data_IF_662433459353
#
_entry.id   IF_662433459353
#
_cell.length_a   1.000
_cell.length_b   1.000
_cell.length_c   1.000
_cell.angle_alpha   90.00
_cell.angle_beta   90.00
_cell.angle_gamma   90.00
#
_symmetry.space_group_name_H-M   'P 1'
#
loop_
_entity.id
_entity.type
_entity.pdbx_description
1 polymer ?
#
# COMPACT_ATOMS: atom_id res chain seq x y z
N UNK A 1 -1.67 -16.86 -39.74
CA UNK A 1 -0.72 -15.36 -39.11
C UNK A 1 -1.31 -14.73 -39.50
N UNK A 2 -1.42 -13.69 -37.96
CA UNK A 2 -1.81 -12.92 -37.72
C UNK A 2 -1.80 -12.92 -35.99
N UNK A 3 -0.58 -13.19 -35.79
CA UNK A 3 -0.23 -13.33 -34.11
C UNK A 3 -0.05 -12.29 -33.56
N UNK A 4 -1.05 -11.12 -33.16
CA UNK A 4 -0.62 -9.53 -32.45
C UNK A 4 -1.34 -9.88 -31.12
N UNK A 5 -0.81 -10.49 -30.39
CA UNK A 5 -1.00 -10.58 -28.82
C UNK A 5 -0.31 -9.10 -28.39
N UNK A 6 -0.72 -7.94 -29.08
CA UNK A 6 0.26 -6.83 -28.18
C UNK A 6 0.34 -6.36 -26.71
N UNK A 7 1.90 -6.78 -26.71
CA UNK A 7 2.32 -7.18 -25.75
C UNK A 7 1.97 -5.89 -24.80
N UNK A 8 1.50 -5.81 -23.69
CA UNK A 8 1.19 -4.70 -23.46
C UNK A 8 2.63 -4.44 -22.45
N UNK A 9 3.22 -3.11 -22.60
CA UNK A 9 4.22 -3.11 -22.11
C UNK A 9 4.22 -2.64 -20.51
N UNK A 10 4.85 -3.73 -20.10
CA UNK A 10 4.77 -3.67 -18.18
C UNK A 10 5.15 -2.35 -17.88
N UNK A 11 4.13 -2.09 -16.72
CA UNK A 11 3.87 -0.77 -16.32
C UNK A 11 5.14 0.05 -15.99
N UNK A 12 5.77 0.88 -16.67
CA UNK A 12 6.74 2.13 -16.75
C UNK A 12 6.45 2.53 -15.95
N UNK A 13 6.68 2.65 -14.36
CA UNK A 13 6.63 2.94 -13.13
C UNK A 13 6.70 2.35 -12.22
N UNK A 14 8.24 2.63 -11.63
CA UNK A 14 8.35 1.66 -10.30
C UNK A 14 8.06 1.94 -9.03
N UNK A 15 7.01 2.10 -9.28
CA UNK A 15 6.57 2.86 -7.56
C UNK A 15 6.06 1.39 -7.42
N UNK A 16 5.85 1.32 -5.24
CA UNK A 16 4.90 0.07 -5.01
C UNK A 16 3.65 1.10 -4.41
N UNK A 17 2.74 0.09 -5.23
CA UNK A 17 1.34 0.50 -5.33
C UNK A 17 0.69 -0.73 -4.65
N UNK A 18 1.33 -1.85 -3.70
CA UNK A 18 0.70 -2.74 -2.66
C UNK A 18 1.84 -3.07 -1.95
N UNK A 19 1.31 -3.71 -0.40
CA UNK A 19 1.98 -3.51 0.67
C UNK A 19 1.26 -4.73 1.94
N UNK A 20 2.14 -5.50 2.29
CA UNK A 20 1.41 -6.21 3.25
C UNK A 20 1.94 -5.80 4.67
N UNK A 21 1.06 -5.48 5.82
CA UNK A 21 1.27 -4.83 6.80
C UNK A 21 0.73 -5.71 8.09
N UNK A 22 1.25 -5.94 8.99
CA UNK A 22 1.08 -6.64 9.93
C UNK A 22 -0.30 -5.58 10.79
N UNK A 23 -1.44 -5.98 11.77
CA UNK A 23 -2.17 -5.67 12.61
C UNK A 23 -1.36 -5.63 13.94
N UNK A 24 -1.24 -4.01 14.07
CA UNK A 24 -0.89 -3.59 15.42
C UNK A 24 -1.76 -4.03 16.68
N UNK A 25 -2.95 -4.31 16.75
CA UNK A 25 -4.04 -4.99 17.55
C UNK A 25 -4.11 -6.62 17.49
N UNK A 26 -4.11 -7.28 16.45
CA UNK A 26 -4.31 -8.76 16.42
C UNK A 26 -3.37 -9.81 15.50
N UNK A 27 -2.11 -8.78 14.87
CA UNK A 27 -0.99 -9.67 14.40
C UNK A 27 -1.03 -9.82 13.03
N UNK A 28 -2.44 -9.76 12.45
CA UNK A 28 -2.89 -10.64 11.28
C UNK A 28 -1.88 -9.27 10.21
N UNK A 29 -1.80 -10.19 8.94
CA UNK A 29 -1.24 -9.69 7.50
C UNK A 29 -2.32 -8.96 6.48
N UNK A 30 -2.97 -8.18 6.42
CA UNK A 30 -3.29 -7.50 5.61
C UNK A 30 -2.56 -6.58 4.79
N UNK A 31 -3.23 -6.77 3.35
CA UNK A 31 -2.90 -5.59 1.80
C UNK A 31 -3.68 -4.84 1.93
N UNK A 32 -2.54 -3.67 1.90
CA UNK A 32 -2.76 -2.48 1.77
C UNK A 32 -2.34 -1.80 -0.10
N UNK A 33 -3.41 -1.07 -0.64
CA UNK A 33 -3.39 -0.36 -1.70
C UNK A 33 -2.26 0.97 -1.53
N UNK A 34 -1.18 1.21 -1.99
CA UNK A 34 -0.82 2.61 -2.16
C UNK A 34 -0.81 3.05 -3.48
N UNK A 35 -0.86 4.20 -3.06
CA UNK A 35 -0.98 5.30 -4.29
C UNK A 35 -0.34 6.53 -4.11
N UNK A 36 0.64 6.19 -5.47
CA UNK A 36 2.00 7.37 -5.49
C UNK A 36 1.37 8.65 -5.97
N UNK A 37 -0.04 9.07 -6.17
CA UNK A 37 -0.22 10.08 -7.22
C UNK A 37 -0.69 10.82 -5.65
N UNK A 38 -1.22 10.54 -4.34
CA UNK A 38 -1.03 11.04 -3.53
C UNK A 38 -0.46 12.16 -2.50
N UNK A 39 0.85 11.76 -2.48
CA UNK A 39 2.20 13.02 -2.46
C UNK A 39 2.87 12.32 -1.76
N UNK A 40 4.33 12.68 -1.65
CA UNK A 40 5.31 11.68 -0.80
C UNK A 40 5.36 11.77 0.71
N UNK A 41 4.31 11.97 1.43
CA UNK A 41 3.95 11.55 2.28
C UNK A 41 2.28 11.21 2.52
N UNK A 42 1.68 10.35 2.53
CA UNK A 42 -0.05 10.46 2.92
C UNK A 42 0.02 9.40 4.52
N UNK A 43 -1.05 9.94 5.09
CA UNK A 43 -1.75 9.35 6.24
C UNK A 43 -3.07 9.22 6.12
N UNK A 44 -3.80 7.74 6.19
CA UNK A 44 -5.12 7.21 6.17
C UNK A 44 -5.11 6.64 7.42
N UNK A 45 -6.88 6.59 7.63
CA UNK A 45 -7.05 5.25 8.97
C UNK A 45 -7.19 4.14 7.71
N UNK A 46 -7.37 3.03 7.90
CA UNK A 46 -7.99 1.88 7.54
C UNK A 46 -8.05 0.82 8.45
N UNK A 47 -9.16 -0.51 8.28
CA UNK A 47 -9.75 -1.13 9.33
C UNK A 47 -9.14 -2.43 9.61
N UNK A 48 -8.60 -2.98 10.17
CA UNK A 48 -7.96 -4.41 10.00
C UNK A 48 -9.09 -5.42 9.50
N UNK A 49 -8.79 -5.85 8.18
CA UNK A 49 -10.45 -7.50 7.90
C UNK A 49 -10.39 -8.15 8.59
N UNK A 50 -9.54 -8.27 9.80
CA UNK A 50 -10.10 -9.47 10.81
C UNK A 50 -10.81 -9.18 11.69
N UNK A 51 -9.96 -8.32 12.57
CA UNK A 51 -10.38 -7.27 13.95
C UNK A 51 -11.29 -6.63 14.12
N UNK A 52 -11.56 -5.77 13.07
CA UNK A 52 -12.21 -4.32 12.64
C UNK A 52 -11.90 -3.42 13.73
N UNK A 53 -10.88 -3.15 13.77
CA UNK A 53 -10.12 -2.33 14.76
C UNK A 53 -9.62 -1.66 13.66
N UNK A 54 -9.63 0.19 13.81
CA UNK A 54 -9.45 0.98 13.04
C UNK A 54 -7.63 1.63 13.70
N UNK A 55 -7.14 1.73 12.65
CA UNK A 55 -4.92 1.56 12.94
C UNK A 55 -5.04 3.04 11.88
N UNK A 56 -3.97 3.44 12.36
CA UNK A 56 -3.17 4.66 11.05
C UNK A 56 -2.13 4.31 10.47
N UNK A 57 -2.38 4.23 9.39
CA UNK A 57 -1.10 3.84 8.07
C UNK A 57 -0.88 5.36 7.66
N UNK A 58 0.73 5.38 7.29
CA UNK A 58 1.48 6.38 7.32
C UNK A 58 2.66 5.69 6.10
N UNK A 59 2.28 6.21 5.30
CA UNK A 59 3.15 5.77 3.86
C UNK A 59 4.12 6.88 3.17
N UNK A 60 5.26 6.75 3.55
CA UNK A 60 5.52 7.45 3.01
C UNK A 60 6.95 7.31 1.93
N UNK A 61 6.59 7.80 0.36
CA UNK A 61 7.10 7.61 -0.76
C UNK A 61 8.93 8.40 -0.70
N UNK A 62 9.62 7.05 -1.40
CA UNK A 62 10.98 7.69 -1.16
C UNK A 62 11.15 8.92 -3.01
N UNK A 63 12.41 9.30 -2.99
CA UNK A 63 12.52 9.51 -4.84
C UNK A 63 13.26 8.43 -5.67
N UNK A 64 13.46 7.60 -4.71
CA UNK A 64 14.05 6.24 -5.49
C UNK A 64 12.53 5.56 -6.07
N UNK A 65 11.39 5.43 -5.60
CA UNK A 65 10.68 5.06 -5.92
C UNK A 65 9.84 3.84 -4.60
N UNK A 66 10.95 3.85 -3.82
CA UNK A 66 10.21 2.65 -2.62
C UNK A 66 9.16 3.61 -1.85
N UNK A 67 8.64 2.84 -1.06
CA UNK A 67 7.37 2.76 0.03
C UNK A 67 7.94 2.66 0.99
N UNK A 68 7.74 3.74 2.40
CA UNK A 68 7.98 2.89 3.58
C UNK A 68 6.59 3.43 4.29
N UNK A 69 6.05 1.69 4.98
CA UNK A 69 4.83 1.92 5.49
C UNK A 69 5.10 1.80 6.82
N UNK A 70 4.59 2.45 7.83
CA UNK A 70 4.34 2.41 9.12
C UNK A 70 2.84 2.70 9.99
N UNK A 71 2.80 1.67 10.22
CA UNK A 71 0.58 1.27 11.25
C UNK A 71 1.43 1.40 12.70
N UNK A 72 0.14 2.45 13.27
CA UNK A 72 0.49 2.53 14.85
C UNK A 72 -1.72 2.36 14.82
N UNK A 73 -1.69 1.69 16.12
CA UNK A 73 -2.71 1.63 16.72
C UNK A 73 -3.88 2.55 16.77
N UNK A 74 -4.79 2.88 16.29
CA UNK A 74 -5.74 3.96 16.80
C UNK A 74 -6.45 3.49 17.91
N UNK A 75 -5.59 3.72 18.82
CA UNK A 75 -6.91 3.62 20.46
C UNK A 75 -7.69 4.61 20.08
N UNK A 76 -9.34 4.36 20.10
CA UNK A 76 -10.18 6.33 20.32
C UNK A 76 -10.65 6.15 21.73
#
# INVERSE_FOLDING_TARGET
>A
MDDDEEEFPPDDGTTETEVVVVCPHCGEANELGLDPGGGPLQEYVEDCRVCCRPWRVTVRYAPDGSAEVFTEPLDG
#
